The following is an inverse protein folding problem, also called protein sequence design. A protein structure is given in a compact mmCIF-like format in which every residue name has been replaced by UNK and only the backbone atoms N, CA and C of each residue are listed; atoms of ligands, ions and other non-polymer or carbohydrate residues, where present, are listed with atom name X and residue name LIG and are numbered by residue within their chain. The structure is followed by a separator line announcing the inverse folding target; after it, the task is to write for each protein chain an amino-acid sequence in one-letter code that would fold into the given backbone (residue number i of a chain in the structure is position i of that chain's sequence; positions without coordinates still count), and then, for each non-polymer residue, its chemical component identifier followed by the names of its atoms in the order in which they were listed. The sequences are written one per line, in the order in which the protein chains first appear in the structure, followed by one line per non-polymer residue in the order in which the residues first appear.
data_IF_967326728039
#
_entry.id   IF_967326728039
#
_cell.length_a   1.000
_cell.length_b   1.000
_cell.length_c   1.000
_cell.angle_alpha   90.00
_cell.angle_beta   90.00
_cell.angle_gamma   90.00
#
_symmetry.space_group_name_H-M   'P 1'
#
loop_
_entity.id
_entity.type
_entity.pdbx_description
1 polymer ?
#
# COMPACT_ATOMS: atom_id res chain seq x y z
N UNK A 1 32.26 7.24 -2.63
CA UNK A 1 30.97 7.63 -2.89
C UNK A 1 29.99 6.77 -2.88
N UNK A 2 29.01 6.52 -1.93
CA UNK A 2 27.87 5.65 -2.07
C UNK A 2 26.80 5.45 -2.99
N UNK A 3 26.91 3.98 -4.22
CA UNK A 3 26.37 4.22 -5.24
C UNK A 3 24.67 4.62 -4.53
N UNK A 4 23.66 5.50 -5.16
CA UNK A 4 22.77 5.79 -4.95
C UNK A 4 22.09 4.31 -5.01
N UNK A 5 21.08 3.34 -4.00
CA UNK A 5 21.14 2.09 -4.28
C UNK A 5 19.66 2.19 -5.29
N UNK A 6 19.25 1.97 -6.06
CA UNK A 6 18.31 2.03 -7.12
C UNK A 6 17.11 1.15 -6.38
N UNK A 7 16.01 1.07 -6.37
CA UNK A 7 14.90 0.31 -6.55
C UNK A 7 15.13 -0.64 -7.49
N UNK A 8 15.21 -1.61 -7.93
CA UNK A 8 14.93 -2.93 -8.53
C UNK A 8 13.66 -3.26 -8.26
N UNK A 9 12.96 -2.97 -8.90
CA UNK A 9 11.68 -3.39 -9.56
C UNK A 9 11.43 -4.78 -9.56
N UNK A 10 10.72 -5.95 -9.09
CA UNK A 10 10.91 -6.94 -9.10
C UNK A 10 9.52 -7.77 -9.82
N UNK A 11 8.83 -7.50 -10.72
CA UNK A 11 8.28 -8.13 -11.36
C UNK A 11 7.48 -8.97 -10.32
N UNK A 12 5.91 -9.24 -10.45
CA UNK A 12 4.87 -9.83 -9.76
C UNK A 12 4.96 -9.22 -8.01
N UNK A 13 5.80 -8.55 -7.45
CA UNK A 13 5.95 -7.57 -6.12
C UNK A 13 5.26 -7.13 -6.18
N UNK A 14 4.36 -6.32 -4.67
CA UNK A 14 3.35 -5.23 -4.53
C UNK A 14 4.80 -4.03 -4.02
N UNK A 15 4.07 -2.68 -3.92
CA UNK A 15 4.76 -2.00 -3.46
C UNK A 15 4.44 -0.31 -2.94
N UNK A 16 4.49 0.05 -2.04
CA UNK A 16 3.97 1.33 -1.76
C UNK A 16 4.78 2.85 -2.65
N UNK A 17 4.37 3.55 -3.03
CA UNK A 17 5.11 4.95 -3.40
C UNK A 17 4.38 5.95 -2.43
N UNK A 18 5.65 6.31 -1.66
CA UNK A 18 5.88 6.65 -0.97
C UNK A 18 6.22 8.53 -0.75
N UNK A 19 5.60 9.40 -0.34
CA UNK A 19 6.11 10.42 0.15
C UNK A 19 7.42 10.65 0.85
N UNK A 20 8.35 12.02 1.31
CA UNK A 20 9.17 11.90 2.12
C UNK A 20 8.46 12.08 3.19
N UNK A 21 7.46 12.16 3.68
CA UNK A 21 6.91 12.48 4.79
C UNK A 21 6.05 11.20 5.34
N UNK A 22 6.07 10.50 4.80
CA UNK A 22 5.87 8.75 5.12
C UNK A 22 4.38 8.23 4.53
N UNK A 23 3.61 9.34 4.15
CA UNK A 23 2.50 9.35 3.64
C UNK A 23 2.66 8.24 1.83
N UNK A 24 1.39 7.58 1.86
CA UNK A 24 1.43 7.03 0.51
C UNK A 24 0.13 7.08 -0.79
N UNK A 25 0.76 7.08 -2.14
CA UNK A 25 -0.44 7.32 -2.81
C UNK A 25 -1.50 5.74 -3.12
N UNK A 26 -2.61 6.30 -2.96
CA UNK A 26 -3.87 5.53 -2.92
C UNK A 26 -4.60 5.63 -3.61
N UNK A 27 -5.79 4.57 -4.18
CA UNK A 27 -6.80 4.99 -4.72
C UNK A 27 -7.84 5.73 -3.63
N UNK A 28 -8.38 6.51 -4.08
CA UNK A 28 -9.53 7.50 -3.18
C UNK A 28 -10.30 6.83 -2.84
N UNK A 29 -10.95 6.85 -1.43
CA UNK A 29 -12.02 6.17 -0.71
C UNK A 29 -12.31 4.55 -1.36
N UNK A 30 -11.24 3.86 -1.60
CA UNK A 30 -11.59 2.44 -1.90
C UNK A 30 -12.07 2.24 -3.01
N UNK A 31 -12.06 3.17 -4.35
CA UNK A 31 -13.33 3.22 -5.32
C UNK A 31 -12.98 2.43 -6.25
N UNK A 32 -13.92 0.82 -6.37
CA UNK A 32 -13.31 0.48 -7.70
C UNK A 32 -13.68 0.36 -8.88
N UNK A 33 -14.20 1.88 -9.36
CA UNK A 33 -14.43 2.78 -10.43
C UNK A 33 -13.72 3.33 -10.96
N UNK A 34 -13.40 3.25 -12.60
CA UNK A 34 -12.97 4.25 -13.37
C UNK A 34 -13.15 5.90 -13.03
N UNK A 35 -11.91 6.58 -12.92
CA UNK A 35 -12.20 7.59 -12.53
C UNK A 35 -11.73 8.03 -11.38
N UNK A 36 -12.35 7.28 -10.79
CA UNK A 36 -11.72 7.51 -9.00
C UNK A 36 -10.20 7.88 -8.77
N UNK A 37 -10.34 8.97 -8.21
CA UNK A 37 -9.32 9.95 -8.03
C UNK A 37 -7.56 8.98 -7.21
N UNK A 38 -6.03 9.25 -8.13
CA UNK A 38 -5.09 9.41 -6.98
C UNK A 38 -4.70 10.04 -5.61
N UNK A 39 -4.53 9.75 -4.60
CA UNK A 39 -4.38 10.69 -3.46
C UNK A 39 -3.06 10.10 -2.58
N UNK A 40 -2.79 11.35 -1.74
CA UNK A 40 -2.00 10.80 -0.39
C UNK A 40 -2.78 10.95 0.66
N UNK A 41 -2.22 9.61 1.19
CA UNK A 41 -2.66 9.06 2.39
C UNK A 41 -2.17 8.77 3.48
N UNK A 42 -2.28 8.84 4.62
CA UNK A 42 -1.40 7.69 5.98
C UNK A 42 -1.81 5.68 5.39
N UNK A 43 -0.13 5.40 4.98
CA UNK A 43 -0.31 3.72 4.87
C UNK A 43 -1.33 3.36 6.27
N UNK A 44 -1.96 2.50 5.77
CA UNK A 44 -2.56 1.74 6.95
C UNK A 44 -2.65 0.03 6.63
N UNK A 45 -2.06 0.18 5.61
CA UNK A 45 -1.60 -2.02 4.85
C UNK A 45 -2.73 -2.15 3.99
N UNK A 46 -3.59 -1.41 3.41
CA UNK A 46 -4.58 -1.66 2.92
C UNK A 46 -4.45 -2.19 1.38
N UNK A 47 -4.47 -2.93 0.83
CA UNK A 47 -4.68 -3.17 -0.54
C UNK A 47 -4.88 -1.84 -1.74
N UNK A 48 -5.24 -1.27 -1.62
CA UNK A 48 -5.92 -0.20 -2.26
C UNK A 48 -4.58 1.07 -2.24
N UNK A 49 -3.54 0.80 -1.63
CA UNK A 49 -2.42 1.69 -1.14
C UNK A 49 -1.40 0.99 -1.99
N UNK A 50 -1.43 -0.37 -2.66
CA UNK A 50 -0.34 -1.05 -2.81
C UNK A 50 -0.25 -1.16 -4.04
N UNK A 51 1.32 -1.54 -4.95
CA UNK A 51 0.68 -0.82 -6.38
C UNK A 51 1.81 -1.84 -7.02
N UNK A 52 1.63 -2.64 -8.08
CA UNK A 52 2.55 -3.79 -8.72
C UNK A 52 3.13 -2.92 -9.84
N UNK A 53 3.91 -2.88 -10.34
CA UNK A 53 4.54 -2.67 -11.31
C UNK A 53 4.71 -3.38 -12.27
N UNK A 54 3.67 -3.37 -13.40
CA UNK A 54 4.07 -4.21 -15.25
C UNK A 54 4.33 -3.53 -15.95
N UNK A 55 5.25 -4.26 -16.70
CA UNK A 55 5.84 -4.30 -17.53
C UNK A 55 5.10 -3.24 -19.18
N UNK A 56 5.75 -2.30 -19.37
CA UNK A 56 4.60 -1.60 -20.89
C UNK A 56 5.88 -1.94 -21.92
N UNK A 57 7.15 -2.36 -21.86
CA UNK A 57 8.03 -2.23 -22.68
C UNK A 57 8.74 -1.19 -22.82
N UNK A 58 9.74 -1.44 -23.61
CA UNK A 58 11.03 -0.13 -23.33
C UNK A 58 11.59 0.44 -22.19
N UNK A 59 11.67 -0.21 -21.12
CA UNK A 59 11.88 0.00 -19.54
C UNK A 59 11.05 1.10 -19.21
N UNK A 60 9.35 1.32 -19.42
CA UNK A 60 8.52 1.63 -19.09
C UNK A 60 7.54 0.79 -18.27
N UNK A 61 6.68 1.43 -17.67
CA UNK A 61 5.67 0.63 -16.53
C UNK A 61 4.19 0.89 -16.85
N UNK A 62 3.57 0.03 -16.28
CA UNK A 62 2.50 0.78 -15.84
C UNK A 62 2.05 0.51 -14.03
N UNK A 63 1.64 1.29 -13.78
CA UNK A 63 1.22 1.38 -12.10
C UNK A 63 0.04 0.71 -12.08
N UNK A 64 0.02 -0.35 -11.33
CA UNK A 64 -1.84 -1.42 -11.24
C UNK A 64 -1.55 -1.30 -9.67
N UNK A 65 -3.02 -0.99 -9.48
CA UNK A 65 -3.48 -1.10 -7.84
C UNK A 65 -3.61 -2.42 -7.56
N UNK A 66 -3.34 -3.27 -6.63
CA UNK A 66 -3.24 -4.36 -6.00
C UNK A 66 -5.05 -4.39 -5.72
N UNK A 67 -5.70 -3.33 -5.33
CA UNK A 67 -7.26 -3.63 -4.72
C UNK A 67 -7.91 -4.18 -6.25
N UNK A 68 -7.71 -3.18 -7.25
CA UNK A 68 -8.48 -2.65 -8.41
C UNK A 68 -8.75 -3.28 -9.83
N UNK A 69 -7.23 -3.57 -9.70
CA UNK A 69 -6.41 -4.42 -10.75
C UNK A 69 -6.52 -3.01 -12.07
N UNK A 70 -6.69 -2.19 -11.93
CA UNK A 70 -6.90 -0.95 -13.25
C UNK A 70 -5.19 0.21 -12.48
N UNK A 71 -5.07 0.68 -13.63
CA UNK A 71 -3.84 1.74 -13.71
C UNK A 71 -4.16 2.95 -13.49
N UNK A 72 -2.94 3.68 -12.59
CA UNK A 72 -2.45 5.03 -12.48
C UNK A 72 -2.71 5.91 -13.88
N UNK A 73 -3.43 6.52 -14.37
CA UNK A 73 -4.04 7.37 -15.75
C UNK A 73 -4.01 8.17 -15.35
N UNK A 74 -3.67 9.32 -16.68
CA UNK A 74 -4.13 10.81 -16.52
C UNK A 74 -5.31 10.84 -17.04
N UNK A 75 -5.89 11.70 -16.13
CA UNK A 75 -7.35 11.79 -16.43
C UNK A 75 -7.97 12.54 -17.74
N UNK A 76 -8.63 11.86 -18.13
CA UNK A 76 -9.24 12.52 -20.04
C UNK A 76 -7.61 12.30 -20.80
N UNK A 77 -6.85 11.46 -20.65
CA UNK A 77 -5.26 11.90 -21.52
C UNK A 77 -4.98 12.79 -21.08
N UNK A 78 -4.78 13.97 -20.23
CA UNK A 78 -4.50 15.68 -20.52
C UNK A 78 -2.78 15.42 -20.26
N UNK A 79 -2.45 16.29 -20.60
CA UNK A 79 -1.09 16.58 -21.10
C UNK A 79 -0.67 18.11 -19.96
N UNK A 80 -1.15 18.72 -19.76
CA UNK A 80 -1.44 19.76 -19.11
C UNK A 80 -0.66 19.73 -17.64
N UNK A 81 0.14 20.58 -17.22
CA UNK A 81 -0.22 20.62 -16.02
C UNK A 81 -0.64 21.13 -14.98
N UNK A 82 -0.99 20.27 -13.60
CA UNK A 82 -2.02 20.27 -12.95
C UNK A 82 -3.46 18.80 -13.39
N UNK A 83 -3.36 18.34 -14.92
CA UNK A 83 -4.09 17.01 -15.22
C UNK A 83 -3.48 16.12 -14.11
N UNK A 84 -4.92 15.69 -13.33
CA UNK A 84 -5.35 15.03 -12.30
C UNK A 84 -4.80 13.43 -12.79
N UNK A 85 -4.60 12.68 -11.69
CA UNK A 85 -4.61 11.39 -11.53
C UNK A 85 -5.37 10.53 -11.16
N UNK A 86 -5.77 9.59 -11.84
CA UNK A 86 -6.92 9.00 -11.45
C UNK A 86 -6.74 7.42 -11.73
N UNK A 87 -7.44 6.15 -11.28
CA UNK A 87 -7.40 4.93 -12.17
C UNK A 87 -8.37 5.02 -13.30
N UNK A 88 -7.52 4.11 -13.95
CA UNK A 88 -8.24 3.51 -15.37
C UNK A 88 -8.40 2.44 -15.38
N UNK A 89 -9.03 1.34 -16.31
CA UNK A 89 -9.04 0.17 -16.80
C UNK A 89 -7.77 0.31 -18.23
N UNK A 90 -6.85 -0.97 -17.76
CA UNK A 90 -5.97 -0.89 -19.00
C UNK A 90 -6.09 -0.31 -20.43
N UNK A 91 -5.48 0.43 -20.80
CA UNK A 91 -5.48 0.76 -22.19
C UNK A 91 -3.90 0.34 -22.92
N UNK A 92 -4.36 0.65 -24.22
CA UNK A 92 -2.84 0.82 -24.98
C UNK A 92 -2.37 2.48 -24.93
N UNK A 93 -3.00 3.29 -24.41
CA UNK A 93 -2.54 4.01 -24.17
C UNK A 93 -1.29 4.56 -23.12
N UNK A 94 -1.06 5.97 -24.13
CA UNK A 94 0.68 6.61 -22.89
C UNK A 94 0.57 7.26 -21.90
N UNK A 95 -0.76 7.24 -21.65
CA UNK A 95 -1.70 7.92 -20.50
C UNK A 95 -1.04 7.64 -19.31
N UNK A 96 -1.62 5.63 -19.56
CA UNK A 96 -1.16 5.01 -18.75
C UNK A 96 0.12 4.03 -18.14
N UNK A 97 1.22 4.93 -19.22
CA UNK A 97 2.86 4.65 -19.30
C UNK A 97 4.04 5.58 -18.52
N UNK A 98 4.37 4.99 -17.69
CA UNK A 98 5.31 5.33 -16.40
C UNK A 98 7.05 5.14 -16.89
N UNK A 99 7.71 6.03 -16.73
CA UNK A 99 8.99 6.12 -16.65
C UNK A 99 9.61 5.94 -15.20
N UNK A 100 10.43 5.18 -14.97
CA UNK A 100 11.22 5.55 -13.18
C UNK A 100 12.06 6.16 -13.67
N UNK A 101 12.68 7.70 -12.73
CA UNK A 101 13.91 7.94 -12.77
C UNK A 101 14.30 8.31 -11.61
N UNK A 102 15.43 7.73 -11.40
CA UNK A 102 16.25 7.51 -10.07
C UNK A 102 17.30 8.50 -10.16
N UNK A 103 17.40 9.16 -8.43
CA UNK A 103 17.86 10.82 -8.02
C UNK A 103 18.87 10.27 -7.43
N UNK A 104 19.96 10.84 -7.39
CA UNK A 104 20.84 10.99 -6.77
C UNK A 104 20.59 10.62 -5.09
N UNK A 105 19.24 11.24 -4.50
CA UNK A 105 19.52 10.78 -2.87
C UNK A 105 18.40 9.59 -2.93
N UNK A 106 18.75 8.54 -3.67
CA UNK A 106 17.91 7.16 -3.65
C UNK A 106 16.50 7.25 -3.68
N UNK A 107 15.71 8.47 -4.34
CA UNK A 107 14.54 8.43 -4.25
C UNK A 107 14.25 8.22 -5.77
N UNK A 108 12.66 8.35 -6.42
CA UNK A 108 12.67 8.22 -8.10
C UNK A 108 11.85 9.00 -8.35
N UNK A 109 11.62 9.77 -9.31
CA UNK A 109 10.75 10.61 -9.92
C UNK A 109 9.63 9.52 -10.95
N UNK A 110 8.58 9.84 -10.81
CA UNK A 110 7.69 9.26 -11.83
C UNK A 110 6.95 9.77 -12.83
N UNK A 111 8.00 9.91 -13.98
CA UNK A 111 7.36 10.81 -15.06
C UNK A 111 6.70 9.84 -16.11
N UNK A 112 5.44 10.49 -16.76
CA UNK A 112 4.23 10.04 -17.11
C UNK A 112 4.81 10.42 -18.86
N UNK A 113 5.16 8.60 -19.60
CA UNK A 113 5.25 8.83 -20.99
C UNK A 113 4.71 9.78 -21.48
N UNK A 114 3.29 10.18 -21.98
CA UNK A 114 2.81 11.02 -22.47
C UNK A 114 2.89 12.36 -22.75
N UNK A 115 3.03 12.56 -21.46
CA UNK A 115 3.13 14.33 -20.85
C UNK A 115 4.31 14.66 -20.62
N UNK A 116 5.04 13.72 -20.33
CA UNK A 116 6.80 14.33 -20.49
C UNK A 116 6.72 15.13 -18.93
N UNK A 117 5.95 15.03 -17.99
CA UNK A 117 5.30 14.82 -16.76
C UNK A 117 5.74 14.64 -15.17
N UNK A 118 6.03 14.85 -14.38
CA UNK A 118 6.56 13.92 -12.97
C UNK A 118 4.62 14.16 -12.07
N UNK A 119 4.76 12.74 -11.83
CA UNK A 119 3.80 12.74 -10.44
C UNK A 119 4.42 13.81 -9.35
N UNK A 120 3.01 14.76 -8.73
CA UNK A 120 3.58 15.69 -8.30
C UNK A 120 2.14 15.76 -7.44
N UNK A 121 2.15 15.99 -6.06
CA UNK A 121 1.51 16.97 -5.10
C UNK A 121 0.93 18.46 -5.19
N UNK A 122 -0.48 18.91 -5.73
CA UNK A 122 -0.60 20.05 -5.26
C UNK A 122 0.39 20.70 -4.22
N UNK A 123 1.08 21.93 -4.57
CA UNK A 123 1.57 22.92 -4.12
C UNK A 123 2.44 22.55 -2.74
N UNK A 124 2.88 20.99 -2.83
CA UNK A 124 3.90 20.35 -1.77
C UNK A 124 2.61 19.89 -0.71
N UNK A 125 1.81 19.81 -0.65
CA UNK A 125 0.25 19.44 0.28
C UNK A 125 0.95 18.29 0.64
N UNK A 126 1.22 17.80 1.77
CA UNK A 126 1.11 16.82 2.46
C UNK A 126 0.22 16.09 3.25
N UNK A 127 -0.71 16.76 3.43
CA UNK A 127 -2.05 16.24 4.09
C UNK A 127 -2.56 15.02 3.74
N UNK A 128 -3.77 13.92 3.99
CA UNK A 128 -4.26 13.37 3.86
C UNK A 128 -5.35 14.13 3.12
N UNK A 129 -5.78 13.19 2.12
CA UNK A 129 -6.67 13.34 0.72
C UNK A 129 -6.28 14.69 -0.24
N UNK A 130 -4.95 15.03 -0.32
CA UNK A 130 -4.18 15.80 -1.16
C UNK A 130 -4.26 14.92 -2.75
N UNK A 131 -5.00 15.07 -3.38
CA UNK A 131 -4.87 14.58 -4.91
C UNK A 131 -3.37 14.77 -5.74
N UNK A 132 -3.24 13.80 -6.28
CA UNK A 132 -1.94 13.88 -7.39
C UNK A 132 -2.50 14.38 -8.52
N UNK A 133 -1.25 14.67 -8.88
CA UNK A 133 -1.53 15.79 -10.67
C UNK A 133 -0.38 14.90 -10.83
N UNK A 134 -0.16 15.47 -12.46
CA UNK A 134 1.09 15.85 -13.25
C UNK A 134 1.42 17.04 -13.47
N UNK A 135 3.33 17.42 -13.27
CA UNK A 135 3.54 19.01 -12.78
C UNK A 135 5.18 18.77 -13.79
N UNK A 136 5.30 20.12 -14.25
CA UNK A 136 6.40 19.89 -15.00
C UNK A 136 7.78 19.58 -13.91
N UNK A 137 8.74 19.48 -14.03
CA UNK A 137 10.42 18.67 -13.24
C UNK A 137 10.31 20.28 -12.30
N UNK A 138 10.19 20.45 -10.89
CA UNK A 138 10.73 21.36 -10.02
C UNK A 138 11.42 21.09 -9.09
N UNK A 139 12.05 21.30 -8.93
CA UNK A 139 13.05 21.40 -7.42
C UNK A 139 12.27 21.44 -5.83
N UNK A 140 12.02 20.45 -5.88
CA UNK A 140 11.04 19.91 -4.85
C UNK A 140 10.52 18.89 -4.24
N UNK A 141 10.65 18.17 -3.30
CA UNK A 141 10.55 17.18 -2.27
C UNK A 141 9.22 16.46 -2.91
N UNK A 142 8.28 17.30 -3.53
CA UNK A 142 7.00 16.62 -3.86
C UNK A 142 6.51 15.98 -5.06
N UNK A 143 8.04 15.49 -6.27
CA UNK A 143 8.05 14.83 -6.99
C UNK A 143 8.97 13.79 -6.90
N UNK A 144 9.19 13.36 -5.13
CA UNK A 144 10.66 13.01 -5.11
C UNK A 144 9.82 11.57 -4.45
N UNK A 145 9.53 10.00 -5.36
CA UNK A 145 9.21 8.99 -4.06
C UNK A 145 9.94 8.06 -3.79
N UNK A 146 9.87 7.51 -2.56
CA UNK A 146 10.51 6.33 -2.29
C UNK A 146 9.23 4.67 -2.71
N UNK A 147 9.86 4.09 -3.25
CA UNK A 147 9.16 3.18 -3.59
C UNK A 147 9.67 1.72 -2.83
N UNK A 148 9.15 1.53 -1.84
CA UNK A 148 9.20 0.05 -0.93
C UNK A 148 8.22 -0.91 -1.41
N UNK A 149 8.98 -1.90 -1.35
CA UNK A 149 8.72 -3.47 -1.27
C UNK A 149 7.87 -3.69 -0.14
N UNK A 150 6.66 -4.37 -0.47
CA UNK A 150 5.78 -4.68 0.14
C UNK A 150 6.15 -6.31 1.01
N UNK A 151 7.37 -6.60 1.71
CA UNK A 151 7.47 -7.97 1.81
C UNK A 151 6.13 -8.62 2.33
N UNK A 152 5.33 -9.68 2.46
CA UNK A 152 4.70 -10.69 2.79
C UNK A 152 4.86 -10.90 3.94
N UNK A 153 6.33 -11.35 4.07
CA UNK A 153 6.76 -12.21 5.66
C UNK A 153 6.85 -11.25 6.38
N UNK A 154 6.95 -9.42 6.72
CA UNK A 154 7.53 -8.87 7.37
C UNK A 154 6.18 -8.39 7.58
N UNK A 155 5.09 -8.17 7.17
CA UNK A 155 3.50 -7.48 7.34
C UNK A 155 3.32 -8.95 8.14
N UNK A 156 3.50 -10.29 8.56
CA UNK A 156 3.47 -11.63 9.30
C UNK A 156 4.02 -11.14 11.05
N UNK A 157 4.90 -10.88 10.91
CA UNK A 157 5.75 -10.59 12.09
C UNK A 157 5.03 -9.04 12.99
N UNK A 158 4.86 -7.69 12.03
CA UNK A 158 4.46 -6.92 12.75
C UNK A 158 2.76 -7.30 13.09
N UNK A 159 2.23 -8.00 13.09
CA UNK A 159 0.84 -8.40 13.58
C UNK A 159 1.25 -9.39 15.04
N UNK A 160 2.16 -10.46 14.96
CA UNK A 160 2.52 -10.90 15.97
C UNK A 160 3.11 -10.20 17.25
N UNK A 161 4.02 -9.05 16.51
CA UNK A 161 4.34 -8.09 18.03
C UNK A 161 3.52 -7.31 18.76
N UNK A 162 2.10 -7.69 18.33
CA UNK A 162 0.68 -6.62 19.19
C UNK A 162 0.15 -7.25 19.99
N UNK A 163 -0.08 -8.77 19.66
CA UNK A 163 -0.58 -9.66 20.81
C UNK A 163 0.62 -10.09 21.22
N UNK A 164 0.41 -9.47 22.46
CA UNK A 164 1.52 -10.05 23.95
C UNK A 164 1.14 -11.46 23.99
N UNK A 165 1.58 -12.66 23.65
CA UNK A 165 1.45 -13.86 24.23
C UNK A 165 0.97 -13.63 25.52
N UNK A 166 -0.29 -14.71 25.71
CA UNK A 166 -1.01 -14.45 27.31
C UNK A 166 0.50 -15.50 27.79
N UNK A 167 0.67 -14.93 29.13
CA UNK A 167 1.89 -15.25 29.88
C UNK A 167 0.97 -16.82 29.84
N UNK A 168 2.02 -18.14 29.18
CA UNK A 168 1.51 -19.45 29.60
C UNK A 168 1.57 -19.60 31.45
N UNK A 169 0.52 -19.95 31.33
CA UNK A 169 0.12 -19.98 32.86
C UNK A 169 0.92 -21.55 33.73
N UNK A 170 1.75 -20.47 34.40
CA UNK A 170 2.61 -20.87 35.38
C UNK A 170 2.09 -22.83 35.52
N UNK A 171 2.92 -23.72 36.03
CA UNK A 171 2.29 -24.65 35.89
C UNK A 171 1.84 -24.90 37.97
N UNK A 172 1.60 -24.02 38.41
CA UNK A 172 0.71 -24.06 39.57
C UNK A 172 -0.58 -23.86 39.15
N UNK A 173 -0.67 -22.91 38.09
CA UNK A 173 -1.73 -22.30 37.50
C UNK A 173 -2.62 -23.03 36.71
N UNK A 174 -1.90 -23.97 35.72
CA UNK A 174 -2.77 -24.83 35.03
C UNK A 174 -3.11 -25.99 36.01
N UNK A 175 -2.50 -26.63 36.98
CA UNK A 175 -2.92 -27.40 38.22
C UNK A 175 -4.30 -27.36 38.81
N UNK A 176 -4.70 -25.78 38.81
CA UNK A 176 -5.60 -25.35 39.91
C UNK A 176 -6.55 -24.95 38.52
N UNK A 177 -6.66 -24.79 37.10
CA UNK A 177 -7.47 -24.94 35.89
C UNK A 177 -7.68 -26.33 35.71
N UNK A 178 -6.77 -27.82 35.72
CA UNK A 178 -7.27 -28.70 35.67
C UNK A 178 -8.17 -29.49 36.42
N UNK A 179 -8.13 -29.32 37.76
CA UNK A 179 -8.52 -29.62 39.16
C UNK A 179 -10.27 -28.73 38.83
N UNK A 180 -10.19 -27.53 38.76
CA UNK A 180 -11.11 -26.85 38.32
C UNK A 180 -12.32 -27.06 37.31
N UNK A 181 -11.94 -27.81 36.23
CA UNK A 181 -12.27 -28.22 34.97
C UNK A 181 -12.64 -29.80 35.45
N UNK A 182 -12.42 -30.73 36.22
CA UNK A 182 -12.29 -32.17 36.96
C UNK A 182 -13.63 -32.05 37.63
N UNK A 183 -13.46 -30.85 38.33
CA UNK A 183 -14.62 -30.12 39.84
C UNK A 183 -16.22 -30.33 38.64
N UNK A 184 -16.14 -29.33 37.74
CA UNK A 184 -17.01 -28.76 37.12
C UNK A 184 -17.65 -29.87 35.98
N UNK A 185 -17.00 -31.36 35.49
CA UNK A 185 -17.18 -32.67 34.93
C UNK A 185 -17.88 -33.29 36.11
N UNK A 186 -17.55 -33.52 37.62
CA UNK A 186 -17.83 -34.43 38.12
C UNK A 186 -19.58 -33.58 38.90
N UNK A 187 -19.49 -32.45 38.55
CA UNK A 187 -20.96 -31.50 39.14
C UNK A 187 -22.17 -32.04 38.30
N UNK A 188 -21.78 -32.31 36.76
CA UNK A 188 -22.51 -32.45 35.68
C UNK A 188 -23.21 -33.89 35.76
N UNK A 189 -22.70 -34.43 36.56
CA UNK A 189 -23.25 -36.30 36.42
C UNK A 189 -24.61 -36.38 37.58
N UNK A 190 -24.61 -35.42 38.89
CA UNK A 190 -25.68 -35.62 39.82
C UNK A 190 -27.27 -35.31 39.57
N UNK A 191 -27.54 -35.27 38.40
CA UNK A 191 -29.16 -34.57 38.55
C UNK A 191 -29.97 -35.15 37.23
N UNK A 192 -30.06 -36.24 37.15
CA UNK A 192 -30.75 -36.77 36.39
C UNK A 192 -31.28 -38.16 37.15
N UNK A 193 -31.95 -37.47 37.88
CA UNK A 193 -33.30 -39.21 38.42
C UNK A 193 -33.98 -38.33 39.93
N UNK A 194 -35.36 -37.85 39.30
CA UNK A 194 -36.46 -38.57 40.40
C UNK A 194 -37.60 -38.17 39.52
N UNK A 195 -38.70 -38.56 39.54
CA UNK A 195 -39.95 -39.02 39.01
C UNK A 195 -40.55 -38.69 40.09
N UNK A 196 -41.72 -37.13 39.28
CA UNK A 196 -43.01 -37.89 39.28
C UNK A 196 -43.49 -38.01 38.37
#
# INVERSE_FOLDING_TARGET
MAKASQVVIMEGEYYIIKSPNGKVLEVKDFNTENGAGIQLWSYAGHPWQQWQFVDAGEGRWRIQNRFTGKMIDLALGGVVEGTWLHQWSRTSGLSQCWALEPTRSGRTRIRNVLADKYIDLVGMNTANGAQAQIWNYVAGGNQEWMLERIDPDVAQNGKRAGEAKDPQPTPSQRKHQNDLVRKLNSAGKGRAGRKA
#
